data_IF_509831477789
#
_entry.id   IF_509831477789
#
_cell.length_a   1.000
_cell.length_b   1.000
_cell.length_c   1.000
_cell.angle_alpha   90.00
_cell.angle_beta   90.00
_cell.angle_gamma   90.00
#
_symmetry.space_group_name_H-M   'P 1'
#
loop_
_entity.id
_entity.type
_entity.pdbx_description
1 polymer ?
#
# COMPACT_ATOMS: atom_id res chain seq x y z
N UNK A 1 15.25 4.41 -6.25
CA UNK A 1 14.00 3.07 -6.98
C UNK A 1 13.04 4.36 -7.18
N UNK A 2 12.52 4.57 -8.72
CA UNK A 2 11.58 5.38 -9.07
C UNK A 2 10.23 4.20 -9.08
N UNK A 3 9.02 4.08 -8.86
CA UNK A 3 8.46 2.53 -9.27
C UNK A 3 6.98 3.32 -9.52
N UNK A 4 6.57 3.67 -10.72
CA UNK A 4 5.68 4.19 -11.12
C UNK A 4 4.45 3.19 -11.61
N UNK A 5 3.65 2.38 -10.91
CA UNK A 5 2.89 1.42 -11.11
C UNK A 5 1.97 1.52 -11.60
N UNK A 6 0.82 0.44 -11.48
CA UNK A 6 -1.14 0.98 -11.97
C UNK A 6 -1.43 1.87 -11.14
N UNK A 7 -1.80 1.81 -10.37
CA UNK A 7 -2.32 2.63 -9.34
C UNK A 7 -1.55 3.08 -8.25
N UNK A 8 -0.31 3.14 -8.07
CA UNK A 8 0.49 3.40 -6.64
C UNK A 8 1.77 3.92 -7.47
N UNK A 9 2.48 5.00 -6.49
CA UNK A 9 3.92 5.92 -7.17
C UNK A 9 4.64 5.52 -5.25
N UNK A 10 5.97 4.79 -5.62
CA UNK A 10 6.31 4.38 -4.24
C UNK A 10 8.04 5.24 -4.97
N UNK A 11 8.99 5.74 -4.13
CA UNK A 11 9.80 6.12 -4.29
C UNK A 11 11.04 5.60 -3.15
N UNK A 12 12.16 4.89 -3.11
CA UNK A 12 12.91 4.38 -2.51
C UNK A 12 14.07 4.85 -2.53
N UNK A 13 15.19 5.07 -1.38
CA UNK A 13 16.21 5.60 -1.28
C UNK A 13 16.84 4.21 -0.83
N UNK A 14 18.05 3.65 -1.69
CA UNK A 14 18.51 2.93 -1.36
C UNK A 14 20.14 2.76 -1.73
N UNK A 15 20.58 1.97 -0.17
CA UNK A 15 22.10 2.33 -0.11
C UNK A 15 22.87 0.68 -0.53
N UNK A 16 23.64 0.65 -1.67
CA UNK A 16 24.00 -0.35 -2.29
C UNK A 16 25.53 -0.71 -1.97
N UNK A 17 26.06 -1.60 -0.86
CA UNK A 17 27.50 -1.78 -1.08
C UNK A 17 28.03 -3.51 -1.51
N UNK A 18 28.03 -3.34 -2.11
CA UNK A 18 28.37 -4.70 -2.77
C UNK A 18 27.01 -5.66 -2.74
N UNK A 19 27.07 -6.54 -2.08
CA UNK A 19 25.74 -7.71 -2.08
C UNK A 19 24.67 -7.08 -0.96
N UNK A 20 25.57 -6.20 -0.06
CA UNK A 20 24.07 -5.36 0.56
C UNK A 20 23.42 -4.33 0.49
N UNK A 21 22.35 -4.87 0.46
CA UNK A 21 21.12 -3.72 -0.13
C UNK A 21 20.39 -3.02 1.10
N UNK A 22 20.35 -1.67 1.76
CA UNK A 22 20.17 -1.20 2.97
C UNK A 22 18.69 -0.32 2.00
N UNK A 23 17.56 -0.76 2.50
CA UNK A 23 16.79 0.51 2.74
C UNK A 23 16.78 1.41 3.42
N UNK A 24 17.17 2.90 3.39
CA UNK A 24 17.41 4.20 3.84
C UNK A 24 15.98 5.01 3.96
N UNK A 25 15.39 5.12 3.33
CA UNK A 25 13.94 6.13 3.48
C UNK A 25 12.58 5.10 2.30
N UNK A 26 11.61 5.06 2.15
CA UNK A 26 10.65 5.07 1.23
C UNK A 26 9.42 5.86 1.65
N UNK A 27 9.02 6.48 0.64
CA UNK A 27 7.64 7.67 0.31
C UNK A 27 7.06 6.96 -0.94
N UNK A 28 5.48 7.58 -0.92
CA UNK A 28 4.81 6.86 -1.58
C UNK A 28 3.41 7.67 -1.77
N UNK A 29 2.55 7.80 -2.91
CA UNK A 29 1.17 8.06 -3.18
C UNK A 29 0.80 6.77 -3.67
N UNK A 30 -0.32 6.57 -2.95
CA UNK A 30 -1.24 5.43 -2.58
C UNK A 30 -2.36 5.68 -3.91
N UNK A 31 -2.70 6.61 -4.33
CA UNK A 31 -3.76 6.94 -5.43
C UNK A 31 -3.73 7.57 -6.46
N UNK A 32 -2.01 6.94 -7.05
CA UNK A 32 -1.41 7.55 -8.04
C UNK A 32 -0.72 6.58 -9.03
N UNK A 33 -0.72 6.41 -10.31
CA UNK A 33 -0.58 5.35 -10.81
C UNK A 33 -0.95 5.41 -12.38
N UNK A 34 -0.56 4.72 -13.01
CA UNK A 34 -0.88 4.56 -14.52
C UNK A 34 -2.60 4.60 -15.34
N UNK A 35 -3.60 4.31 -13.80
CA UNK A 35 -4.75 4.34 -14.18
C UNK A 35 -5.32 5.80 -14.23
N UNK A 36 -4.10 6.53 -13.69
CA UNK A 36 -4.90 8.36 -13.31
C UNK A 36 -4.53 8.11 -14.66
N UNK A 37 -3.44 8.09 -15.96
CA UNK A 37 -3.61 8.92 -17.14
C UNK A 37 -3.97 8.19 -18.28
N UNK A 38 -4.41 6.71 -18.00
CA UNK A 38 -5.99 6.36 -18.42
C UNK A 38 -7.60 7.29 -18.36
N UNK A 39 -7.89 7.72 -17.13
CA UNK A 39 -8.73 8.70 -16.92
C UNK A 39 -8.16 10.34 -17.76
N UNK A 40 -7.26 10.67 -17.25
CA UNK A 40 -7.17 11.97 -18.33
C UNK A 40 -7.45 11.73 -20.05
N UNK A 41 -6.72 10.30 -20.04
CA UNK A 41 -7.12 10.37 -21.60
C UNK A 41 -8.40 10.06 -21.89
N UNK A 42 -9.34 9.48 -21.04
CA UNK A 42 -10.58 9.09 -20.92
C UNK A 42 -11.42 10.40 -21.09
N UNK A 43 -11.25 11.13 -20.59
CA UNK A 43 -11.89 12.69 -20.40
C UNK A 43 -11.28 13.63 -21.49
N UNK A 44 -10.14 13.78 -21.79
CA UNK A 44 -9.57 14.18 -23.25
C UNK A 44 -10.80 14.06 -24.29
N UNK A 45 -10.84 12.88 -24.49
CA UNK A 45 -11.20 12.09 -25.67
C UNK A 45 -13.03 12.04 -25.60
N UNK A 46 -13.58 11.97 -24.29
CA UNK A 46 -14.54 12.61 -24.04
C UNK A 46 -15.11 13.94 -24.74
N UNK A 47 -14.18 14.99 -23.65
CA UNK A 47 -13.82 16.65 -24.91
C UNK A 47 -13.92 16.72 -26.00
N UNK A 48 -12.82 15.90 -26.26
CA UNK A 48 -12.72 15.89 -28.01
C UNK A 48 -14.33 15.26 -28.84
N UNK A 49 -14.80 14.69 -28.70
CA UNK A 49 -16.44 14.23 -28.86
C UNK A 49 -17.24 15.27 -28.95
N UNK A 50 -17.08 16.19 -27.88
CA UNK A 50 -18.22 17.03 -27.95
C UNK A 50 -19.18 16.60 -26.39
N UNK A 51 -18.90 15.53 -25.96
CA UNK A 51 -19.63 15.16 -24.64
C UNK A 51 -20.13 15.79 -23.63
N UNK A 52 -21.39 16.26 -23.32
CA UNK A 52 -21.57 17.35 -22.46
C UNK A 52 -21.68 16.48 -20.90
N UNK A 53 -21.12 17.13 -20.04
CA UNK A 53 -21.29 17.04 -18.39
C UNK A 53 -22.57 16.01 -18.12
N UNK A 54 -23.67 16.24 -18.47
CA UNK A 54 -25.04 15.11 -18.07
C UNK A 54 -24.81 13.84 -19.02
N UNK A 55 -24.30 13.96 -20.13
CA UNK A 55 -23.93 12.66 -20.81
C UNK A 55 -22.98 11.62 -19.97
N UNK A 56 -21.87 12.55 -19.78
CA UNK A 56 -20.87 11.81 -19.28
C UNK A 56 -21.47 11.11 -17.60
N UNK A 57 -22.30 12.00 -16.74
CA UNK A 57 -22.88 12.02 -15.43
C UNK A 57 -24.25 10.15 -15.73
N UNK A 58 -24.74 10.18 -16.80
CA UNK A 58 -25.20 9.79 -17.20
C UNK A 58 -24.48 8.24 -17.85
N UNK A 59 -23.43 7.85 -17.82
CA UNK A 59 -22.75 7.10 -18.35
C UNK A 59 -22.49 5.68 -17.00
N UNK A 60 -22.48 4.43 -17.98
CA UNK A 60 -23.00 3.57 -16.68
C UNK A 60 -21.22 2.66 -16.38
N UNK A 61 -21.70 2.45 -15.52
CA UNK A 61 -20.14 2.03 -15.16
C UNK A 61 -19.77 0.79 -15.97
N UNK A 62 -19.91 0.17 -16.63
CA UNK A 62 -19.33 -0.57 -17.84
C UNK A 62 -18.95 -0.06 -18.95
N UNK A 63 -19.91 1.01 -19.54
CA UNK A 63 -19.26 1.88 -20.27
C UNK A 63 -17.85 2.74 -20.26
N UNK A 64 -17.93 3.54 -19.19
CA UNK A 64 -16.71 4.13 -18.23
C UNK A 64 -15.65 3.04 -18.20
N UNK A 65 -16.15 1.85 -18.02
CA UNK A 65 -14.71 0.66 -17.51
C UNK A 65 -13.97 0.76 -19.44
N UNK A 66 -15.33 0.37 -19.94
CA UNK A 66 -14.91 -0.02 -21.73
C UNK A 66 -13.90 1.47 -22.33
N UNK A 67 -14.42 2.83 -21.69
CA UNK A 67 -13.52 3.62 -22.37
C UNK A 67 -12.33 3.89 -21.73
N UNK A 68 -11.86 3.52 -20.45
CA UNK A 68 -10.80 3.34 -19.70
C UNK A 68 -9.61 1.68 -20.25
N UNK A 69 -10.10 1.18 -20.85
CA UNK A 69 -9.23 -0.26 -21.16
C UNK A 69 -9.37 0.32 -22.60
N UNK A 70 -9.93 1.09 -23.36
CA UNK A 70 -9.96 1.18 -24.75
C UNK A 70 -8.39 2.53 -24.86
N UNK A 71 -8.35 3.65 -23.68
CA UNK A 71 -8.13 4.53 -23.32
C UNK A 71 -6.41 3.76 -23.10
N UNK A 72 -6.36 2.68 -21.92
CA UNK A 72 -5.27 2.10 -21.56
C UNK A 72 -4.10 1.65 -22.96
N UNK A 73 -5.21 0.65 -23.77
CA UNK A 73 -4.15 0.29 -24.59
C UNK A 73 -3.93 1.37 -25.83
N UNK A 74 -4.49 2.18 -25.93
CA UNK A 74 -3.66 3.36 -26.93
C UNK A 74 -2.38 4.30 -25.72
N UNK A 75 -2.72 4.43 -24.61
CA UNK A 75 -1.37 5.08 -24.23
C UNK A 75 -0.24 3.82 -23.96
N UNK A 76 -0.90 2.87 -24.17
CA UNK A 76 0.05 1.30 -23.84
C UNK A 76 1.02 1.31 -24.79
N UNK A 77 0.30 1.42 -25.85
CA UNK A 77 0.86 1.96 -27.96
C UNK A 77 1.52 2.97 -27.59
N UNK A 78 1.87 4.14 -26.74
CA UNK A 78 2.35 5.51 -26.93
C UNK A 78 4.01 5.37 -27.15
N UNK A 79 4.32 5.74 -27.91
CA UNK A 79 6.21 5.41 -28.34
C UNK A 79 6.17 7.20 -28.50
N UNK A 80 7.84 7.18 -28.43
CA UNK A 80 8.05 8.98 -28.56
C UNK A 80 7.85 9.51 -29.30
N UNK A 81 8.13 8.95 -30.64
CA UNK A 81 7.56 9.78 -31.81
C UNK A 81 5.99 9.90 -32.06
N UNK A 82 4.96 9.62 -31.67
CA UNK A 82 3.49 9.20 -31.62
C UNK A 82 3.23 11.05 -31.17
N UNK A 83 2.07 11.59 -32.36
CA UNK A 83 1.82 12.81 -32.42
C UNK A 83 0.42 13.10 -31.76
N UNK A 84 -0.18 11.84 -32.54
CA UNK A 84 -1.96 11.64 -32.57
C UNK A 84 -2.25 10.18 -32.02
N UNK A 85 -3.24 10.39 -31.11
CA UNK A 85 -3.90 8.98 -30.36
C UNK A 85 -5.02 9.24 -30.75
N UNK A 86 -5.45 8.07 -31.02
CA UNK A 86 -6.77 7.63 -31.90
C UNK A 86 -7.57 6.58 -30.81
N UNK A 87 -8.82 7.24 -30.04
CA UNK A 87 -9.34 6.48 -29.17
C UNK A 87 -10.99 6.23 -30.04
N UNK A 88 -11.10 4.97 -30.06
CA UNK A 88 -12.25 4.20 -30.62
C UNK A 88 -13.82 3.90 -30.08
N UNK A 89 -13.67 5.15 -29.62
CA UNK A 89 -15.23 5.79 -28.93
C UNK A 89 -16.93 4.74 -29.36
N UNK A 90 -16.63 4.09 -30.39
CA UNK A 90 -18.02 3.37 -31.05
C UNK A 90 -17.75 1.96 -29.83
N UNK A 91 -16.56 2.00 -29.37
CA UNK A 91 -16.43 0.69 -27.84
C UNK A 91 -16.84 0.48 -27.02
N UNK A 92 -17.68 2.06 -26.65
CA UNK A 92 -18.56 2.58 -25.47
C UNK A 92 -19.82 2.66 -25.38
N UNK A 93 -19.95 3.59 -26.39
CA UNK A 93 -21.30 3.63 -27.24
C UNK A 93 -21.46 3.35 -28.48
N UNK A 94 -22.54 2.66 -28.78
CA UNK A 94 -22.71 2.90 -30.11
C UNK A 94 -23.46 4.15 -30.55
N UNK A 95 -23.00 4.72 -32.04
CA UNK A 95 -22.91 5.96 -32.54
C UNK A 95 -21.98 7.00 -31.97
N UNK A 96 -21.37 6.74 -31.10
CA UNK A 96 -20.26 7.51 -31.01
C UNK A 96 -18.86 7.54 -31.91
N UNK A 97 -18.59 9.01 -32.50
CA UNK A 97 -17.12 8.56 -33.74
C UNK A 97 -16.04 8.27 -33.14
N UNK A 98 -14.91 7.78 -33.54
CA UNK A 98 -13.66 8.19 -33.00
C UNK A 98 -13.05 9.25 -32.95
N UNK A 99 -12.29 9.63 -31.86
CA UNK A 99 -11.83 10.94 -31.71
C UNK A 99 -10.61 11.22 -31.94
N UNK A 100 -9.42 11.77 -32.36
CA UNK A 100 -7.99 11.97 -31.97
C UNK A 100 -7.98 13.37 -31.49
N UNK A 101 -6.73 12.94 -30.27
CA UNK A 101 -6.19 13.36 -29.51
C UNK A 101 -4.84 13.73 -29.87
N UNK A 102 -4.27 15.00 -29.87
CA UNK A 102 -2.96 15.28 -29.96
C UNK A 102 -2.11 14.82 -28.66
N UNK A 103 -1.06 14.19 -28.99
CA UNK A 103 -0.20 13.73 -27.81
C UNK A 103 1.01 14.55 -27.32
N UNK A 104 0.94 15.96 -27.26
CA UNK A 104 1.17 17.07 -26.63
C UNK A 104 -0.19 17.64 -25.61
N UNK A 105 -1.72 17.30 -26.18
CA UNK A 105 -2.21 17.72 -24.85
C UNK A 105 -2.35 17.02 -24.05
N UNK A 106 -2.55 15.51 -24.95
CA UNK A 106 -2.54 14.30 -23.24
C UNK A 106 -1.35 14.69 -22.35
N UNK A 107 -0.09 14.98 -22.95
CA UNK A 107 1.49 14.95 -22.15
C UNK A 107 1.47 15.98 -21.46
N UNK A 108 0.61 17.42 -21.61
CA UNK A 108 0.56 18.72 -20.92
C UNK A 108 -0.53 18.51 -19.83
N UNK A 109 -1.86 17.54 -20.10
CA UNK A 109 -2.55 16.82 -18.77
C UNK A 109 -2.00 16.01 -18.00
N UNK A 110 -1.08 15.58 -17.76
CA UNK A 110 -0.22 14.54 -16.95
C UNK A 110 0.91 15.09 -16.66
N UNK A 111 1.42 16.09 -16.88
CA UNK A 111 2.57 16.67 -16.67
C UNK A 111 2.34 17.05 -15.01
N UNK A 112 0.99 17.42 -14.55
CA UNK A 112 1.08 17.66 -13.12
C UNK A 112 0.93 16.76 -12.20
N UNK A 113 0.42 15.35 -12.81
CA UNK A 113 0.85 13.78 -11.59
C UNK A 113 2.13 13.73 -11.62
N UNK A 114 2.65 13.63 -13.10
CA UNK A 114 4.28 13.22 -12.69
C UNK A 114 5.14 14.24 -12.40
N UNK A 115 5.18 15.41 -12.19
CA UNK A 115 5.52 16.31 -10.91
C UNK A 115 4.98 16.31 -9.53
N UNK A 116 4.21 15.76 -9.26
CA UNK A 116 3.61 15.05 -8.17
C UNK A 116 5.00 14.10 -7.75
N UNK A 117 4.77 13.04 -8.21
CA UNK A 117 5.35 11.73 -7.88
C UNK A 117 7.38 12.28 -7.94
N UNK A 118 7.79 13.52 -8.69
CA UNK A 118 8.96 13.92 -8.80
C UNK A 118 9.57 14.48 -7.19
N UNK A 119 8.28 15.67 -7.02
CA UNK A 119 8.09 16.27 -5.72
C UNK A 119 8.23 15.12 -4.68
N UNK A 120 7.46 14.14 -4.17
CA UNK A 120 8.19 13.18 -3.44
C UNK A 120 8.89 12.54 -3.71
N UNK A 121 9.91 12.55 -4.86
CA UNK A 121 11.16 11.67 -4.65
C UNK A 121 12.18 12.87 -4.42
N UNK A 122 11.99 14.41 -4.86
CA UNK A 122 12.72 15.62 -4.01
C UNK A 122 12.53 15.16 -2.85
N UNK A 123 11.73 15.27 -1.94
CA UNK A 123 11.53 15.13 -0.37
C UNK A 123 12.10 14.46 0.12
N UNK A 124 11.87 13.00 -0.60
CA UNK A 124 12.51 12.06 0.12
C UNK A 124 13.96 12.09 0.40
N UNK A 125 14.85 12.42 -0.77
CA UNK A 125 15.87 12.68 -0.83
C UNK A 125 16.66 14.03 -0.19
N UNK A 126 15.56 15.14 -0.15
CA UNK A 126 15.92 16.40 0.77
C UNK A 126 16.11 15.84 2.49
N UNK A 127 15.28 14.88 2.83
CA UNK A 127 14.65 14.27 4.23
C UNK A 127 15.98 13.07 4.56
N UNK A 128 16.53 12.68 3.66
CA UNK A 128 17.18 11.44 4.06
C UNK A 128 18.76 11.07 3.54
N UNK A 129 18.98 12.06 2.20
CA UNK A 129 20.13 12.15 1.97
C UNK A 129 21.68 12.91 2.42
N UNK A 130 21.06 13.44 3.30
CA UNK A 130 21.67 14.88 4.08
C UNK A 130 22.52 15.68 3.17
N UNK A 131 22.46 15.88 2.02
CA UNK A 131 23.12 16.38 0.86
C UNK A 131 23.73 16.08 0.03
N UNK A 132 23.91 14.60 0.08
CA UNK A 132 24.15 13.64 -0.97
C UNK A 132 23.62 13.37 -2.17
N UNK A 133 24.53 13.28 -3.54
CA UNK A 133 23.88 13.41 -4.47
C UNK A 133 23.59 11.85 -4.74
N UNK A 134 21.99 11.51 -5.38
CA UNK A 134 22.60 9.97 -5.49
C UNK A 134 23.37 9.92 -7.05
N UNK A 135 23.98 8.57 -7.14
CA UNK A 135 24.30 7.85 -8.41
C UNK A 135 23.74 7.95 -9.07
N UNK A 136 22.36 7.02 -9.09
CA UNK A 136 21.39 6.67 -10.09
C UNK A 136 19.96 6.87 -9.52
N UNK A 137 18.90 6.88 -10.47
CA UNK A 137 17.83 7.21 -10.28
C UNK A 137 17.36 5.85 -11.00
N UNK A 138 16.90 4.58 -10.69
CA UNK A 138 16.79 3.49 -11.19
C UNK A 138 15.17 3.66 -11.51
N UNK A 139 14.29 3.56 -12.40
CA UNK A 139 12.72 3.86 -13.05
C UNK A 139 12.45 2.79 -13.30
N UNK A 140 11.51 1.84 -12.77
CA UNK A 140 10.16 0.84 -12.95
C UNK A 140 8.98 1.01 -12.70
N UNK A 141 8.00 0.28 -13.40
CA UNK A 141 7.01 0.44 -12.92
C UNK A 141 5.99 0.35 -14.40
N UNK A 142 4.87 -0.15 -14.62
CA UNK A 142 4.40 -0.03 -15.95
C UNK A 142 3.98 1.23 -16.78
N UNK A 143 3.28 2.28 -15.28
CA UNK A 143 3.70 3.61 -15.50
C UNK A 143 4.40 4.42 -16.49
N UNK A 144 5.56 4.08 -15.53
CA UNK A 144 7.02 4.33 -15.81
C UNK A 144 7.24 4.47 -17.54
N UNK A 145 6.70 3.48 -18.45
CA UNK A 145 7.29 3.84 -19.86
C UNK A 145 6.43 4.56 -20.61
N UNK A 146 5.24 5.32 -20.13
CA UNK A 146 5.04 6.49 -20.78
C UNK A 146 6.24 7.67 -20.98
N UNK A 147 6.23 7.30 -22.41
CA UNK A 147 7.17 8.50 -23.17
C UNK A 147 7.22 10.07 -21.94
N UNK A 148 6.30 10.72 -21.75
CA UNK A 148 6.53 11.31 -21.08
C UNK A 148 7.23 11.73 -19.55
N UNK A 149 6.94 10.42 -18.87
CA UNK A 149 7.61 9.99 -17.48
C UNK A 149 8.91 10.43 -17.81
N UNK A 150 9.45 9.04 -18.63
CA UNK A 150 10.97 9.74 -19.22
C UNK A 150 11.72 10.54 -19.17
N UNK A 151 10.70 11.62 -20.29
CA UNK A 151 11.59 13.06 -20.68
C UNK A 151 11.33 13.92 -19.14
N UNK A 152 10.21 13.85 -17.94
CA UNK A 152 10.07 14.64 -17.28
C UNK A 152 11.55 14.55 -16.32
N UNK A 153 11.62 13.30 -16.24
CA UNK A 153 12.81 12.67 -14.88
C UNK A 153 14.05 12.86 -15.79
N UNK A 154 14.44 12.97 -17.07
CA UNK A 154 15.45 13.26 -17.82
C UNK A 154 16.10 14.93 -17.70
N UNK A 155 14.96 15.68 -17.46
CA UNK A 155 15.07 16.92 -17.27
C UNK A 155 15.51 17.25 -16.43
N UNK A 156 15.02 16.82 -15.09
CA UNK A 156 14.88 16.84 -13.53
C UNK A 156 16.00 16.30 -12.83
N UNK A 157 16.35 15.04 -13.60
CA UNK A 157 17.91 14.44 -12.92
C UNK A 157 18.64 13.75 -14.04
N UNK A 158 18.33 14.39 -15.17
CA UNK A 158 19.55 14.27 -15.80
C UNK A 158 19.86 12.95 -16.51
N UNK A 159 21.22 12.74 -16.53
CA UNK A 159 21.79 11.13 -16.84
C UNK A 159 22.15 10.52 -16.10
N UNK A 160 21.65 10.32 -14.24
CA UNK A 160 21.02 9.78 -13.85
C UNK A 160 20.38 9.21 -13.85
N UNK A 161 19.46 9.06 -14.83
CA UNK A 161 17.83 8.29 -14.78
C UNK A 161 18.58 6.83 -15.30
N UNK A 162 18.33 6.01 -15.18
CA UNK A 162 18.49 4.54 -15.39
C UNK A 162 17.33 3.70 -15.80
N UNK A 163 16.86 3.58 -16.75
CA UNK A 163 15.39 2.95 -16.77
C UNK A 163 16.10 1.16 -16.59
N UNK A 164 14.89 0.16 -15.68
CA UNK A 164 15.23 -1.12 -15.93
C UNK A 164 14.94 -1.43 -17.07
N UNK A 165 15.58 -2.07 -17.86
CA UNK A 165 15.06 -3.46 -18.47
C UNK A 165 13.70 -4.01 -18.53
N UNK A 166 13.67 -4.63 -17.36
CA UNK A 166 12.31 -5.16 -17.10
C UNK A 166 11.42 -4.33 -16.25
N UNK A 167 10.96 -3.30 -16.34
CA UNK A 167 10.08 -2.05 -16.21
C UNK A 167 8.84 -3.00 -15.23
N UNK A 168 8.30 -3.80 -16.12
CA UNK A 168 7.50 -3.90 -15.70
C UNK A 168 7.36 -5.40 -14.86
N UNK A 169 8.61 -5.98 -14.63
CA UNK A 169 8.74 -7.02 -14.11
C UNK A 169 9.92 -7.10 -13.11
N UNK A 170 10.43 -6.04 -12.88
CA UNK A 170 11.60 -5.98 -11.53
C UNK A 170 11.36 -6.37 -10.52
N UNK A 171 9.95 -5.86 -9.68
CA UNK A 171 9.35 -6.68 -8.78
C UNK A 171 9.67 -8.01 -8.78
N UNK A 172 8.88 -8.81 -9.55
CA UNK A 172 8.79 -9.63 -9.33
C UNK A 172 10.11 -10.78 -9.77
N UNK A 173 11.06 -10.09 -10.46
CA UNK A 173 12.42 -10.65 -10.79
C UNK A 173 13.15 -10.96 -9.40
N UNK A 174 12.77 -9.67 -8.84
CA UNK A 174 13.33 -9.27 -7.64
C UNK A 174 13.16 -10.11 -6.38
N UNK A 175 11.83 -10.22 -6.35
CA UNK A 175 11.78 -11.32 -5.40
C UNK A 175 11.68 -12.54 -5.53
N UNK A 176 11.86 -13.53 -7.19
CA UNK A 176 12.17 -13.96 -6.95
C UNK A 176 14.00 -14.55 -7.18
N UNK A 177 14.50 -13.67 -7.29
CA UNK A 177 15.96 -14.08 -6.61
C UNK A 177 16.32 -13.78 -5.43
N UNK A 178 15.37 -13.12 -4.29
CA UNK A 178 15.30 -12.91 -3.08
C UNK A 178 14.77 -14.48 -2.49
N UNK A 179 13.57 -14.67 -3.42
CA UNK A 179 13.38 -16.14 -2.66
C UNK A 179 14.23 -17.59 -2.88
N UNK A 180 14.95 -17.21 -4.43
CA UNK A 180 15.49 -18.26 -4.08
C UNK A 180 17.42 -18.67 -3.23
N UNK A 181 17.28 -17.70 -2.12
CA UNK A 181 18.21 -17.35 -1.28
C UNK A 181 19.88 -17.93 -2.17
N UNK A 182 19.73 -17.25 -2.92
CA UNK A 182 21.31 -17.18 -3.72
C UNK A 182 21.68 -16.73 -2.97
N UNK A 183 23.53 -17.69 -2.45
CA UNK A 183 24.42 -16.79 -1.63
C UNK A 183 25.63 -15.76 -2.07
N UNK A 184 24.65 -14.23 -1.66
CA UNK A 184 25.45 -13.09 -2.29
C UNK A 184 24.80 -11.95 -1.59
N UNK A 185 23.73 -12.16 -1.65
CA UNK A 185 23.04 -10.50 -1.89
C UNK A 185 22.50 -10.65 -0.47
N UNK A 186 21.81 -9.39 0.25
CA UNK A 186 21.43 -8.97 1.88
C UNK A 186 20.86 -8.06 1.71
N UNK A 187 19.12 -8.30 2.01
CA UNK A 187 18.30 -7.05 2.01
C UNK A 187 18.23 -6.52 3.54
N UNK A 188 18.34 -5.65 3.83
CA UNK A 188 18.52 -4.95 5.51
C UNK A 188 16.79 -3.91 4.45
N UNK A 189 15.59 -4.20 5.10
CA UNK A 189 14.18 -3.60 5.22
C UNK A 189 13.88 -2.44 6.19
N UNK A 190 12.93 -1.92 6.17
CA UNK A 190 12.39 -1.16 7.53
C UNK A 190 11.28 -0.95 7.37
N UNK A 191 9.93 -0.33 8.49
CA UNK A 191 8.93 -0.01 8.23
C UNK A 191 8.71 1.28 7.50
N UNK A 192 7.58 1.60 6.46
CA UNK A 192 7.87 2.51 5.77
C UNK A 192 6.39 3.46 6.52
N UNK A 193 5.86 3.10 7.52
CA UNK A 193 4.54 3.98 7.92
C UNK A 193 4.74 3.10 9.38
N UNK A 194 4.47 4.26 10.68
CA UNK A 194 4.03 3.79 11.74
C UNK A 194 3.24 2.77 12.04
N UNK A 195 3.36 1.37 12.72
CA UNK A 195 2.23 0.64 13.51
C UNK A 195 2.24 0.49 14.42
N UNK A 196 0.81 0.50 14.73
CA UNK A 196 0.32 0.44 16.23
C UNK A 196 -1.24 0.69 16.64
N UNK A 197 -1.52 1.12 17.72
CA UNK A 197 -2.78 0.43 18.27
C UNK A 197 -3.89 1.48 18.93
N UNK A 198 -4.92 1.16 18.72
CA UNK A 198 -5.68 2.31 19.42
C UNK A 198 -6.00 2.30 21.02
N UNK A 199 -5.57 3.26 21.69
CA UNK A 199 -5.60 3.21 23.32
C UNK A 199 -6.82 4.05 23.60
N UNK A 200 -7.56 3.59 24.74
CA UNK A 200 -8.42 5.16 25.76
C UNK A 200 -7.12 5.22 26.73
N UNK A 201 -7.43 7.14 26.78
CA UNK A 201 -6.32 7.62 27.71
C UNK A 201 -7.59 8.09 28.67
N UNK A 202 -7.06 8.74 30.07
CA UNK A 202 -8.22 9.55 30.61
C UNK A 202 -9.43 9.06 30.92
N UNK A 203 -9.12 7.92 31.30
CA UNK A 203 -10.89 7.22 32.05
C UNK A 203 -11.68 6.54 30.94
N UNK A 204 -11.17 6.62 29.68
CA UNK A 204 -11.79 6.68 28.55
C UNK A 204 -12.53 7.72 27.86
N UNK A 205 -12.41 8.60 28.44
CA UNK A 205 -12.45 10.22 27.97
C UNK A 205 -12.21 10.56 26.24
N UNK A 206 -10.90 9.71 26.39
CA UNK A 206 -10.29 9.95 25.07
C UNK A 206 -9.54 9.06 24.40
N UNK A 207 -8.76 8.66 22.76
CA UNK A 207 -8.44 7.75 22.46
C UNK A 207 -7.81 8.06 21.70
N UNK A 208 -6.22 7.79 22.22
CA UNK A 208 -4.69 7.87 21.46
C UNK A 208 -4.00 7.09 21.06
N UNK A 209 -3.32 7.03 20.04
CA UNK A 209 -2.19 6.28 19.01
C UNK A 209 -1.01 5.76 19.87
N UNK A 210 -1.06 4.36 20.10
CA UNK A 210 0.01 3.94 20.82
C UNK A 210 0.95 3.33 19.89
N UNK A 211 2.15 4.15 19.00
CA UNK A 211 2.72 3.17 17.91
C UNK A 211 4.12 2.06 18.76
N UNK A 212 3.54 1.28 17.84
CA UNK A 212 4.07 -0.04 19.04
C UNK A 212 5.41 0.01 17.69
N UNK A 213 5.45 -0.18 16.35
CA UNK A 213 7.08 -0.43 15.52
C UNK A 213 6.68 1.84 14.80
N UNK A 214 7.88 1.94 14.89
CA UNK A 214 7.93 3.65 14.44
C UNK A 214 8.11 3.79 13.20
N UNK A 215 7.53 4.72 11.77
CA UNK A 215 8.29 4.41 10.75
C UNK A 215 9.61 4.87 10.76
N UNK A 216 10.56 4.02 9.87
CA UNK A 216 12.03 4.05 9.85
C UNK A 216 12.79 3.01 10.77
N UNK A 217 11.83 2.23 11.51
CA UNK A 217 12.62 1.23 12.69
C UNK A 217 12.88 0.27 11.91
N UNK A 218 14.03 -0.75 11.01
CA UNK A 218 14.73 -1.39 10.60
C UNK A 218 14.70 -2.66 11.33
N UNK A 219 14.02 -3.42 10.21
CA UNK A 219 13.52 -4.79 10.06
C UNK A 219 14.99 -5.60 10.48
N UNK A 220 14.77 -6.89 11.65
CA UNK A 220 15.86 -8.17 11.79
C UNK A 220 16.31 -8.51 10.98
N UNK A 221 17.30 -9.14 10.47
CA UNK A 221 18.43 -10.12 9.79
C UNK A 221 17.65 -11.35 10.04
N UNK A 222 17.60 -11.93 8.64
CA UNK A 222 17.11 -13.67 8.63
C UNK A 222 18.01 -14.16 9.67
N UNK A 223 16.77 -14.87 10.76
CA UNK A 223 18.02 -15.82 11.55
C UNK A 223 18.09 -14.71 13.15
N UNK A 224 18.34 -13.22 13.09
CA UNK A 224 18.04 -12.65 14.07
C UNK A 224 16.60 -12.95 14.97
N UNK A 225 17.19 -11.90 16.09
CA UNK A 225 15.47 -12.26 16.80
C UNK A 225 14.84 -11.29 16.56
N UNK A 226 13.74 -11.48 16.52
CA UNK A 226 12.38 -10.53 16.23
C UNK A 226 12.52 -9.25 17.06
N UNK A 227 12.24 -7.92 16.17
CA UNK A 227 11.41 -6.98 17.29
C UNK A 227 10.81 -7.20 18.30
N UNK A 228 11.00 -6.58 19.09
CA UNK A 228 9.86 -6.67 20.37
C UNK A 228 10.06 -4.98 21.34
N UNK A 229 8.38 -5.22 20.96
CA UNK A 229 7.51 -3.96 21.53
C UNK A 229 6.56 -4.30 23.01
N UNK A 230 6.94 -4.18 24.38
CA UNK A 230 6.17 -5.18 25.23
C UNK A 230 5.31 -3.87 26.30
N UNK A 231 3.92 -4.21 26.80
CA UNK A 231 3.02 -3.25 26.99
C UNK A 231 2.96 -4.42 28.43
N UNK A 232 2.85 -3.66 29.74
CA UNK A 232 2.28 -3.94 31.15
C UNK A 232 1.39 -3.16 31.50
N UNK A 233 0.07 -3.58 32.21
CA UNK A 233 -0.86 -2.76 32.53
C UNK A 233 -1.55 -3.51 33.29
N UNK A 234 -3.09 -2.91 34.47
CA UNK A 234 -3.97 -3.39 35.29
C UNK A 234 -5.03 -3.24 34.21
N UNK A 235 -5.88 -3.68 33.07
CA UNK A 235 -7.19 -3.69 32.48
C UNK A 235 -8.11 -3.17 33.49
N UNK A 236 -9.03 -1.79 33.40
CA UNK A 236 -9.58 -1.43 33.51
C UNK A 236 -11.14 -2.09 33.14
N UNK A 237 -10.94 -2.97 32.72
CA UNK A 237 -12.57 -3.62 31.74
C UNK A 237 -12.72 -4.80 31.97
N UNK A 238 -13.74 -5.75 31.28
CA UNK A 238 -14.25 -7.07 31.43
C UNK A 238 -13.37 -7.53 29.82
N UNK A 239 -13.09 -6.80 28.94
CA UNK A 239 -12.61 -7.71 27.49
C UNK A 239 -11.58 -5.94 26.97
N UNK A 240 -10.67 -6.33 26.22
CA UNK A 240 -9.81 -5.85 26.04
C UNK A 240 -10.06 -5.91 24.03
N UNK A 241 -9.78 -4.37 23.70
CA UNK A 241 -10.89 -4.33 22.09
C UNK A 241 -9.68 -3.78 22.05
N UNK A 242 -8.67 -3.98 20.77
CA UNK A 242 -7.47 -4.11 20.21
C UNK A 242 -8.01 -3.44 18.41
N UNK A 243 -7.48 -2.01 18.29
CA UNK A 243 -7.61 -2.13 16.89
C UNK A 243 -6.41 -1.51 16.12
N UNK A 244 -5.46 -2.14 15.42
CA UNK A 244 -4.15 -1.98 15.01
C UNK A 244 -4.62 -0.94 13.62
N UNK A 245 -3.64 -0.18 13.38
CA UNK A 245 -3.98 0.95 12.13
C UNK A 245 -2.20 1.01 11.69
N UNK A 246 -2.37 1.24 10.30
CA UNK A 246 -0.80 2.07 10.14
C UNK A 246 -1.20 3.14 9.36
N UNK A 247 -0.04 4.14 10.24
CA UNK A 247 -0.40 5.93 9.53
C UNK A 247 1.34 6.13 8.93
N UNK A 248 1.12 6.78 7.82
CA UNK A 248 1.50 7.55 6.90
C UNK A 248 2.68 8.51 7.77
N UNK A 249 2.30 9.19 8.79
CA UNK A 249 2.72 9.64 9.39
C UNK A 249 2.16 10.23 10.79
N UNK A 250 2.95 10.96 12.05
CA UNK A 250 2.72 11.64 13.29
C UNK A 250 2.33 12.72 13.30
N UNK A 251 1.64 13.58 13.81
CA UNK A 251 1.95 15.21 14.13
C UNK A 251 2.94 14.90 15.66
N UNK A 252 3.10 16.53 15.75
CA UNK A 252 4.12 16.61 17.47
C UNK A 252 3.15 15.90 18.23
N UNK A 253 1.70 15.81 18.58
CA UNK A 253 1.13 15.17 19.97
C UNK A 253 1.32 13.56 19.63
N UNK A 254 1.54 13.16 18.59
CA UNK A 254 1.89 11.47 18.56
C UNK A 254 0.22 10.70 17.76
N UNK A 255 -0.52 11.83 17.17
CA UNK A 255 -1.90 11.68 16.53
C UNK A 255 -1.49 11.02 15.20
N UNK A 256 -1.95 9.96 14.68
CA UNK A 256 -1.64 9.53 13.35
C UNK A 256 -2.15 10.27 12.19
N UNK A 257 -1.51 10.97 11.20
CA UNK A 257 -1.95 11.88 10.17
C UNK A 257 -1.74 11.21 8.64
N UNK A 258 -2.67 11.96 7.50
CA UNK A 258 -2.30 11.56 6.54
C UNK A 258 -2.82 10.22 5.52
N UNK A 259 -2.18 9.59 5.10
CA UNK A 259 -3.18 7.95 4.90
C UNK A 259 -2.71 7.01 5.73
N UNK A 260 -4.16 6.38 6.59
CA UNK A 260 -3.86 5.59 7.46
C UNK A 260 -4.70 4.33 7.01
N UNK A 261 -4.53 2.73 7.14
CA UNK A 261 -5.11 2.10 7.00
C UNK A 261 -5.13 1.22 8.16
N UNK A 262 -6.70 0.57 8.14
CA UNK A 262 -7.26 -0.36 9.13
C UNK A 262 -6.40 -1.78 9.20
N UNK A 263 -6.37 -2.19 10.19
CA UNK A 263 -5.76 -3.63 10.44
C UNK A 263 -6.89 -4.65 11.33
N UNK A 264 -6.20 -5.68 11.38
CA UNK A 264 -6.75 -6.39 12.12
C UNK A 264 -7.79 -5.63 13.82
N UNK A 265 -8.91 -5.79 14.25
CA UNK A 265 -9.50 -5.82 15.37
C UNK A 265 -9.58 -7.44 16.28
N UNK A 266 -8.61 -7.28 17.47
CA UNK A 266 -8.63 -8.54 18.09
C UNK A 266 -9.51 -8.08 19.37
N UNK A 267 -9.49 -9.30 20.07
CA UNK A 267 -10.89 -9.20 21.15
C UNK A 267 -10.00 -10.08 22.56
N UNK A 268 -9.95 -9.33 23.52
CA UNK A 268 -9.40 -10.57 24.64
C UNK A 268 -10.11 -10.43 26.02
N UNK A 269 -10.25 -11.76 26.73
CA UNK A 269 -10.70 -11.61 27.55
C UNK A 269 -9.67 -11.23 28.97
N UNK A 270 -9.88 -10.04 29.54
CA UNK A 270 -9.78 -9.65 30.78
C UNK A 270 -10.08 -9.73 31.93
N UNK A 271 -11.11 -10.63 32.10
CA UNK A 271 -12.40 -10.77 32.98
C UNK A 271 -11.51 -12.63 32.84
N UNK A 272 -11.54 -13.25 33.94
CA UNK A 272 -11.61 -14.81 34.15
C UNK A 272 -12.74 -15.54 33.29
N UNK A 273 -13.95 -15.12 33.61
CA UNK A 273 -15.22 -15.74 33.69
C UNK A 273 -15.33 -15.86 31.84
N UNK A 274 -14.91 -14.71 31.69
CA UNK A 274 -15.13 -15.40 30.18
C UNK A 274 -13.65 -15.51 29.12
N UNK A 275 -12.87 -15.96 29.69
CA UNK A 275 -11.45 -16.67 29.12
C UNK A 275 -12.18 -17.99 28.58
N UNK A 276 -12.81 -18.79 28.72
CA UNK A 276 -13.48 -19.78 28.30
C UNK A 276 -14.80 -19.61 27.34
N UNK A 277 -15.02 -18.65 27.49
CA UNK A 277 -16.53 -18.40 26.71
C UNK A 277 -15.75 -18.04 25.30
N UNK A 278 -17.29 -19.25 24.43
CA UNK A 278 -17.15 -18.52 23.17
C UNK A 278 -17.94 -17.83 22.46
N UNK A 279 -17.23 -17.07 21.36
CA UNK A 279 -17.73 -15.52 20.73
C UNK A 279 -17.47 -14.65 21.27
N UNK A 280 -16.85 -14.11 22.12
CA UNK A 280 -16.26 -13.04 22.52
C UNK A 280 -16.43 -11.82 22.17
N UNK A 281 -16.52 -11.64 21.23
CA UNK A 281 -16.29 -10.82 20.31
C UNK A 281 -17.96 -9.96 20.29
N UNK A 282 -18.81 -10.95 20.68
CA UNK A 282 -19.92 -10.40 20.98
C UNK A 282 -20.86 -10.03 22.49
N UNK A 283 -19.38 -9.32 23.33
CA UNK A 283 -19.60 -9.18 25.15
C UNK A 283 -19.07 -7.75 24.88
N UNK A 284 -20.21 -7.72 25.60
CA UNK A 284 -20.16 -5.93 25.93
C UNK A 284 -18.81 -5.59 26.85
N UNK A 285 -18.31 -4.15 26.36
CA UNK A 285 -17.28 -3.96 27.23
C UNK A 285 -17.88 -3.19 28.38
N UNK A 286 -17.16 -3.55 29.49
CA UNK A 286 -17.93 -2.94 30.94
C UNK A 286 -16.63 -2.94 31.81
N UNK A 287 -17.16 -1.70 32.30
CA UNK A 287 -15.62 -0.79 33.07
C UNK A 287 -15.33 -1.85 34.71
N UNK A 288 -14.50 -2.34 35.10
CA UNK A 288 -14.54 -3.17 36.14
C UNK A 288 -12.98 -2.84 37.18
N UNK A 289 -13.67 -2.01 37.57
CA UNK A 289 -12.24 -1.16 38.63
C UNK A 289 -11.84 -2.08 39.77
N UNK A 290 -12.24 -3.69 39.78
CA UNK A 290 -11.89 -4.78 40.76
C UNK A 290 -11.26 -6.17 40.14
N UNK A 291 -10.48 -6.87 40.99
CA UNK A 291 -10.20 -8.03 40.10
C UNK A 291 -9.17 -8.50 38.81
N UNK A 292 -9.24 -7.35 38.14
CA UNK A 292 -8.06 -7.16 37.13
C UNK A 292 -6.87 -7.84 37.40
N UNK A 293 -5.99 -9.14 36.76
CA UNK A 293 -4.90 -9.32 36.37
C UNK A 293 -3.85 -8.70 35.91
N UNK A 294 -2.73 -8.68 35.85
CA UNK A 294 -1.80 -7.87 35.25
C UNK A 294 -1.68 -8.41 33.74
N UNK A 295 -1.93 -7.74 33.12
CA UNK A 295 -1.91 -7.74 31.38
C UNK A 295 -0.90 -7.77 30.33
N UNK A 296 -0.49 -8.58 30.16
CA UNK A 296 1.13 -8.66 29.57
C UNK A 296 0.27 -8.68 27.68
N UNK A 297 0.99 -7.63 27.12
CA UNK A 297 1.04 -7.65 25.23
C UNK A 297 2.77 -7.55 25.05
N UNK A 298 2.74 -8.62 24.32
CA UNK A 298 4.13 -8.86 23.77
C UNK A 298 3.84 -8.91 21.88
N UNK A 299 4.22 -7.61 21.25
CA UNK A 299 4.31 -7.53 19.91
C UNK A 299 5.73 -7.74 19.24
N UNK A 300 5.77 -8.92 18.24
CA UNK A 300 6.79 -9.17 17.47
C UNK A 300 6.53 -8.75 16.05
N UNK A 301 7.68 -8.43 15.60
CA UNK A 301 8.40 -8.74 14.17
C UNK A 301 9.12 -9.09 13.61
N UNK A 302 9.13 -9.96 12.54
CA UNK A 302 10.47 -11.03 12.13
C UNK A 302 11.09 -9.95 11.32
N UNK A 303 12.08 -10.57 10.27
CA UNK A 303 12.70 -10.37 9.37
C UNK A 303 11.82 -10.05 8.07
N UNK A 304 10.84 -10.64 8.06
CA UNK A 304 10.04 -10.78 7.01
C UNK A 304 8.40 -9.70 6.79
N UNK A 305 8.55 -8.56 8.33
CA UNK A 305 7.90 -7.73 8.65
C UNK A 305 6.73 -8.15 9.16
N UNK A 306 6.64 -9.71 9.80
CA UNK A 306 5.32 -10.51 9.75
C UNK A 306 5.18 -10.18 11.57
N UNK A 307 3.75 -9.21 11.92
CA UNK A 307 3.79 -8.93 13.51
C UNK A 307 2.83 -9.80 13.77
N UNK A 308 2.90 -10.15 15.01
CA UNK A 308 2.39 -10.92 15.99
C UNK A 308 2.07 -10.23 17.67
N UNK A 309 0.93 -10.39 17.93
CA UNK A 309 0.84 -10.17 19.61
C UNK A 309 0.51 -11.44 19.78
N UNK A 310 0.95 -11.29 21.18
CA UNK A 310 0.42 -12.64 22.75
C UNK A 310 0.24 -11.72 23.59
N UNK A 311 -1.43 -12.13 23.89
CA UNK A 311 -1.40 -10.97 24.88
C UNK A 311 -1.51 -12.48 26.16
N UNK A 312 -1.78 -11.48 27.21
CA UNK A 312 -1.30 -13.07 28.91
C UNK A 312 -1.80 -12.05 29.46
N UNK A 313 -2.86 -12.96 29.87
CA UNK A 313 -3.00 -12.53 31.76
C UNK A 313 -1.80 -13.54 32.89
N UNK A 314 -1.20 -12.46 33.46
CA UNK A 314 -0.09 -13.14 34.13
C UNK A 314 -0.08 -13.47 35.33
N UNK A 315 -1.69 -13.34 35.47
CA UNK A 315 -2.19 -13.75 37.25
C UNK A 315 -2.76 -15.56 36.90
N UNK A 316 -3.15 -15.65 35.33
CA UNK A 316 -3.85 -16.63 35.05
C UNK A 316 -3.19 -18.14 33.76
N UNK A 317 -1.99 -17.10 33.60
CA UNK A 317 -1.28 -17.76 32.88
C UNK A 317 -2.46 -17.95 31.33
N UNK A 318 -3.43 -17.50 31.29
CA UNK A 318 -4.46 -17.25 30.13
C UNK A 318 -3.52 -16.42 29.32
N UNK A 319 -3.54 -17.05 27.98
CA UNK A 319 -2.69 -16.34 26.55
C UNK A 319 -3.80 -16.68 25.28
N UNK A 320 -3.14 -15.86 24.67
CA UNK A 320 -3.49 -15.52 23.23
C UNK A 320 -2.74 -15.22 21.90
N UNK A 321 -2.34 -15.94 21.33
CA UNK A 321 -1.85 -15.05 20.37
C UNK A 321 -2.32 -15.29 18.75
N UNK A 322 -2.03 -14.05 18.31
CA UNK A 322 -2.46 -13.03 16.83
C UNK A 322 -1.22 -13.46 16.22
N UNK A 323 -1.96 -13.15 14.98
CA UNK A 323 -0.65 -12.83 13.44
C UNK A 323 -1.87 -11.42 12.94
N UNK A 324 -1.20 -10.98 13.20
CA UNK A 324 -1.78 -9.20 12.37
C UNK A 324 -1.69 -9.33 10.86
N UNK A 325 -2.94 -9.01 10.30
CA UNK A 325 -2.86 -8.86 9.04
C UNK A 325 -3.97 -7.69 8.62
N UNK A 326 -3.56 -7.40 7.69
CA UNK A 326 -4.49 -6.60 6.49
C UNK A 326 -6.05 -7.48 6.16
N UNK A 327 -6.15 -7.96 7.09
CA UNK A 327 -8.13 -8.41 6.54
C UNK A 327 -9.33 -6.93 6.98
N UNK A 328 -9.60 -7.27 5.71
CA UNK A 328 -10.57 -5.83 5.62
C UNK A 328 -11.66 -7.07 6.61
N UNK A 329 -12.34 -6.68 7.54
CA UNK A 329 -13.52 -7.14 8.54
C UNK A 329 -14.48 -7.38 6.96
N UNK A 330 -14.84 -9.21 7.77
CA UNK A 330 -15.32 -9.93 6.76
C UNK A 330 -16.56 -9.85 6.03
N UNK A 331 -16.45 -10.44 4.95
CA UNK A 331 -17.76 -11.65 4.86
C UNK A 331 -17.00 -12.81 3.72
N UNK A 332 -17.44 -13.79 4.14
CA UNK A 332 -17.53 -14.98 3.82
C UNK A 332 -15.48 -15.85 3.18
N UNK A 333 -15.32 -16.53 4.18
CA UNK A 333 -14.18 -17.32 3.54
C UNK A 333 -14.63 -18.15 1.64
N UNK A 334 -14.24 -17.42 0.84
CA UNK A 334 -13.83 -18.13 -0.40
C UNK A 334 -13.36 -19.71 -0.74
N UNK A 335 -14.45 -20.19 -0.34
CA UNK A 335 -14.30 -21.73 -0.51
C UNK A 335 -14.12 -21.67 -2.28
N UNK A 336 -12.96 -22.65 -1.82
CA UNK A 336 -12.50 -23.31 -3.68
C UNK A 336 -13.44 -23.76 -4.32
N UNK A 337 -13.76 -23.26 -5.18
CA UNK A 337 -15.23 -24.08 -6.21
C UNK A 337 -14.69 -25.78 -6.09
N UNK A 338 -15.41 -26.38 -5.67
CA UNK A 338 -15.38 -28.13 -6.51
C UNK A 338 -15.39 -28.00 -7.90
N UNK A 339 -14.39 -28.75 -8.81
CA UNK A 339 -14.49 -29.15 -9.91
C UNK A 339 -15.54 -30.07 -10.04
N UNK A 340 -16.15 -29.20 -11.00
CA UNK A 340 -17.09 -29.50 -11.77
C UNK A 340 -16.65 -30.91 -12.08
N UNK A 341 -17.04 -32.17 -12.01
CA UNK A 341 -16.92 -33.30 -12.58
C UNK A 341 -17.45 -33.28 -13.96
N UNK A 342 -16.93 -33.34 -14.91
CA UNK A 342 -17.43 -33.53 -16.20
C UNK A 342 -18.31 -34.87 -16.47
N UNK A 343 -19.35 -34.66 -16.62
CA UNK A 343 -20.83 -35.74 -17.05
C UNK A 343 -20.55 -36.11 -18.62
N UNK A 344 -19.97 -36.78 -18.73
CA UNK A 344 -19.76 -36.91 -19.80
C UNK A 344 -20.66 -38.15 -20.90
N UNK A 345 -22.24 -37.25 -20.82
CA UNK A 345 -22.95 -37.92 -21.66
C UNK A 345 -22.69 -38.51 -22.25
N UNK A 346 -22.71 -40.12 -22.36
CA UNK A 346 -23.23 -41.23 -23.32
C UNK A 346 -24.38 -40.93 -23.53
N UNK A 347 -24.96 -40.78 -24.69
CA UNK A 347 -26.08 -41.54 -25.67
C UNK A 347 -25.93 -41.13 -26.96
#
# INVERSE_FOLDING_TARGET
VYDLGGGTFDASLVECNGGSHTVVASEGITTLGGDDFDTILAELALESAGVEQEERDGMTQAEWFRLQEECRDRKEALHPNTRRIIVDLERVRQEWAPVTILAADFYTACRPLVEETIHATEDLLARHAAGKEIDALYVTGGGSELPLVSRVLRERFGRRVRRSAHTRSATAIGLAIQAADTEGYALKDRFTRYFGVWRESEDGRSIVFDPLFAKGTGLPAPGEPPLECTRVYTPVHNVGHFRYIEASHCDESGNPQGDITEWDEIVFPFDRALQELPGISRVDVERRTAGGGLIRELYRCDSAGSVWVQISDLATGHQQTFRLGRWLRSDSPVTPGRKKKSTKGKE
#
